data_IF_283120800202
#
_entry.id   IF_283120800202
#
_cell.length_a   1.000
_cell.length_b   1.000
_cell.length_c   1.000
_cell.angle_alpha   90.00
_cell.angle_beta   90.00
_cell.angle_gamma   90.00
#
_symmetry.space_group_name_H-M   'P 1'
#
loop_
_entity.id
_entity.type
_entity.pdbx_description
1 polymer ?
#
# COMPACT_ATOMS: atom_id res chain seq x y z
N UNK A 1 -3.78 11.83 21.92
CA UNK A 1 -4.24 12.53 21.10
C UNK A 1 -3.06 11.96 19.84
N UNK A 2 -2.89 12.12 19.00
CA UNK A 2 -1.85 12.28 18.04
C UNK A 2 -2.05 13.35 17.36
N UNK A 3 -1.63 14.52 17.46
CA UNK A 3 -1.32 15.67 16.43
C UNK A 3 -1.05 15.48 15.26
N UNK A 4 -0.95 15.50 13.72
CA UNK A 4 -0.50 15.57 12.52
C UNK A 4 -0.88 17.03 12.02
N UNK A 5 0.18 17.60 11.56
CA UNK A 5 -0.12 18.70 10.66
C UNK A 5 -0.18 18.20 9.30
N UNK A 6 -0.75 18.91 8.08
CA UNK A 6 -0.80 19.09 7.08
C UNK A 6 0.14 20.20 6.74
N UNK A 7 1.01 19.42 5.55
CA UNK A 7 2.45 20.69 4.80
C UNK A 7 1.85 20.40 3.44
N UNK A 8 2.06 21.60 2.71
CA UNK A 8 2.33 21.77 1.29
C UNK A 8 3.16 22.05 1.03
N UNK A 9 3.84 21.34 -0.27
CA UNK A 9 4.60 21.50 -1.10
C UNK A 9 4.50 21.60 -2.44
N UNK A 10 4.62 22.27 -3.28
CA UNK A 10 4.64 22.85 -4.41
C UNK A 10 3.14 22.50 -4.94
N UNK A 11 2.09 22.92 -4.14
CA UNK A 11 0.53 22.51 -4.43
C UNK A 11 0.04 21.18 -4.36
N UNK A 12 1.24 20.46 -3.63
CA UNK A 12 0.82 19.61 -2.96
C UNK A 12 0.33 19.57 -1.74
N UNK A 13 -0.58 18.66 -0.84
CA UNK A 13 -0.62 18.37 0.30
C UNK A 13 -0.19 17.13 1.02
N UNK A 14 0.56 16.97 2.02
CA UNK A 14 1.09 15.74 2.39
C UNK A 14 0.91 15.78 3.87
N UNK A 15 1.20 14.61 4.68
CA UNK A 15 1.42 14.16 5.80
C UNK A 15 2.46 13.14 6.09
N UNK A 16 3.18 13.72 7.17
CA UNK A 16 4.40 12.85 7.45
C UNK A 16 3.71 11.59 8.34
N UNK A 17 3.75 10.60 7.86
CA UNK A 17 3.53 8.95 9.14
C UNK A 17 5.20 8.90 9.45
N UNK A 18 4.87 8.42 10.32
CA UNK A 18 5.85 8.12 11.41
C UNK A 18 6.25 6.27 10.78
N UNK A 19 7.37 6.61 10.50
CA UNK A 19 8.27 5.05 9.79
C UNK A 19 7.57 3.80 10.69
N UNK A 20 7.63 3.38 12.09
CA UNK A 20 6.46 2.51 12.59
C UNK A 20 5.35 2.53 12.39
N UNK A 21 4.66 3.42 11.59
CA UNK A 21 3.24 2.84 11.57
C UNK A 21 3.64 2.38 9.44
N UNK A 22 4.30 2.94 8.94
CA UNK A 22 4.48 2.34 7.69
C UNK A 22 5.25 1.36 7.79
N UNK A 23 5.70 0.91 8.68
CA UNK A 23 6.39 -0.55 8.82
C UNK A 23 5.25 -1.69 8.99
N UNK A 24 4.37 -1.51 10.34
CA UNK A 24 3.19 -2.04 11.00
C UNK A 24 2.16 -1.81 9.27
N UNK A 25 2.34 -1.40 8.52
CA UNK A 25 1.19 -1.60 7.75
C UNK A 25 1.90 -2.00 6.45
N UNK A 26 2.95 -2.54 6.51
CA UNK A 26 3.85 -3.21 5.16
C UNK A 26 3.88 -1.78 4.02
N UNK A 27 4.10 -0.42 4.34
CA UNK A 27 4.15 0.51 2.93
C UNK A 27 5.83 1.12 3.12
N UNK A 28 6.29 0.88 2.21
CA UNK A 28 7.40 1.60 1.33
C UNK A 28 7.42 2.51 0.90
N UNK A 29 8.53 3.78 0.52
CA UNK A 29 8.74 4.27 -0.10
C UNK A 29 8.11 4.31 -2.13
N UNK A 30 7.29 4.58 -2.57
CA UNK A 30 7.16 3.53 -3.91
C UNK A 30 5.96 3.36 -3.89
N UNK A 31 5.06 3.05 -2.66
CA UNK A 31 4.30 2.03 -2.73
C UNK A 31 2.63 2.68 -3.08
N UNK A 32 1.79 2.38 -3.99
CA UNK A 32 0.47 3.13 -3.89
C UNK A 32 -0.12 2.27 -2.55
N UNK A 33 -1.32 3.99 -2.26
CA UNK A 33 -1.68 3.32 -0.99
C UNK A 33 -3.33 3.99 -1.51
N UNK A 34 -4.19 3.32 -1.10
CA UNK A 34 -5.63 4.00 -1.24
C UNK A 34 -6.01 5.03 0.00
N UNK A 35 -6.33 6.02 -0.44
CA UNK A 35 -7.11 7.38 0.85
C UNK A 35 -8.55 7.03 0.23
N UNK A 36 -9.11 7.43 1.33
CA UNK A 36 -10.64 7.46 1.37
C UNK A 36 -10.90 8.39 2.78
N UNK A 37 -12.55 8.44 3.05
CA UNK A 37 -12.94 9.26 4.12
C UNK A 37 -14.14 8.33 4.47
N UNK A 38 -13.82 7.58 5.75
CA UNK A 38 -14.92 6.79 6.85
C UNK A 38 -15.26 7.56 7.87
N UNK A 39 -16.50 7.67 8.38
CA UNK A 39 -16.86 7.72 9.66
C UNK A 39 -15.97 9.72 10.14
N UNK A 40 -16.05 10.72 9.10
CA UNK A 40 -15.29 11.82 9.22
C UNK A 40 -13.71 11.65 9.23
N UNK A 41 -13.08 10.48 9.59
CA UNK A 41 -11.83 9.76 9.40
C UNK A 41 -10.72 10.09 7.83
N UNK A 42 -9.87 10.59 7.64
CA UNK A 42 -9.38 10.02 6.61
C UNK A 42 -8.37 8.30 6.66
N UNK A 43 -8.88 7.84 6.15
CA UNK A 43 -8.47 6.78 5.63
C UNK A 43 -7.38 6.34 5.31
N UNK A 44 -6.00 5.94 5.48
CA UNK A 44 -4.99 5.92 4.71
C UNK A 44 -5.06 3.99 4.84
N UNK A 45 -5.15 3.25 3.58
CA UNK A 45 -4.64 1.36 3.58
C UNK A 45 -4.13 0.99 1.84
N UNK A 46 -2.77 0.64 2.74
CA UNK A 46 -2.13 -0.32 1.72
C UNK A 46 -3.12 -0.83 0.48
N UNK A 47 -2.44 -0.03 -0.67
CA UNK A 47 -3.26 -0.57 -2.14
C UNK A 47 -3.19 -2.30 -1.78
N UNK A 48 -3.99 -2.76 -1.63
CA UNK A 48 -4.15 -4.66 -1.81
C UNK A 48 -3.13 -4.97 -2.94
N UNK A 49 -2.13 -5.52 -2.92
CA UNK A 49 -1.37 -6.79 -3.76
C UNK A 49 -2.45 -7.03 -4.49
N UNK A 50 -2.98 -6.88 -5.63
CA UNK A 50 -3.85 -7.77 -6.30
C UNK A 50 -3.15 -9.09 -6.28
N UNK A 51 -4.27 -10.22 -5.50
CA UNK A 51 -4.09 -11.46 -5.74
C UNK A 51 -3.77 -12.13 -7.28
N UNK A 52 -2.96 -11.34 -8.18
CA UNK A 52 -2.51 -11.68 -9.71
C UNK A 52 -0.96 -11.66 -10.10
N UNK A 53 -0.21 -10.78 -8.51
CA UNK A 53 1.26 -11.02 -8.50
C UNK A 53 2.10 -12.60 -8.18
N UNK A 54 1.40 -13.06 -7.65
CA UNK A 54 1.71 -14.65 -7.63
C UNK A 54 1.94 -15.23 -9.53
N UNK A 55 2.77 -14.55 -9.77
CA UNK A 55 3.40 -15.56 -11.13
C UNK A 55 4.14 -16.75 -10.64
N UNK A 56 3.10 -17.92 -10.13
CA UNK A 56 3.00 -19.23 -10.32
C UNK A 56 3.55 -19.30 -12.11
N UNK A 57 4.68 -18.62 -12.40
CA UNK A 57 5.54 -19.94 -13.35
C UNK A 57 5.25 -21.33 -13.32
N UNK A 58 3.93 -21.73 -13.46
CA UNK A 58 3.68 -23.74 -13.17
C UNK A 58 4.20 -23.79 -14.34
N UNK A 59 5.64 -23.81 -14.50
CA UNK A 59 6.48 -24.86 -15.44
C UNK A 59 5.50 -25.79 -15.42
N UNK A 60 4.54 -25.95 -16.14
CA UNK A 60 3.67 -27.35 -16.71
C UNK A 60 5.09 -27.72 -17.95
N UNK A 61 6.50 -28.26 -16.89
CA UNK A 61 6.82 -29.16 -17.93
C UNK A 61 5.80 -30.40 -18.07
N UNK A 62 5.56 -30.39 -19.58
CA UNK A 62 5.11 -31.24 -19.94
C UNK A 62 5.98 -33.22 -19.65
N UNK A 63 5.67 -33.45 -18.50
CA UNK A 63 5.84 -34.95 -18.38
C UNK A 63 4.44 -35.53 -17.69
N UNK A 64 3.56 -36.41 -19.14
CA UNK A 64 3.15 -37.71 -18.19
C UNK A 64 2.93 -38.59 -18.99
N UNK A 65 3.17 -39.81 -18.99
CA UNK A 65 3.86 -40.80 -20.08
C UNK A 65 2.38 -41.53 -20.29
N UNK A 66 2.43 -41.93 -21.67
CA UNK A 66 2.16 -43.60 -21.62
C UNK A 66 2.15 -43.58 -23.58
#
# INVERSE_FOLDING_TARGET
MITRSVQETKGSLYVLLPKQLCDALGINKGHNVNIGIKNDKIVIAPARPSTAQTGVASKLTGSMPA
#
